data_IF_274054440963
#
_entry.id   IF_274054440963
#
_cell.length_a   1.000
_cell.length_b   1.000
_cell.length_c   1.000
_cell.angle_alpha   90.00
_cell.angle_beta   90.00
_cell.angle_gamma   90.00
#
_symmetry.space_group_name_H-M   'P 1'
#
loop_
_entity.id
_entity.type
_entity.pdbx_description
1 polymer ?
#
# COMPACT_ATOMS: atom_id res chain seq x y z
N UNK A 1 -36.81 -1.19 28.36
CA UNK A 1 -35.85 -1.48 27.69
C UNK A 1 -35.90 -3.01 26.72
N UNK A 2 -36.59 -3.49 26.09
CA UNK A 2 -37.00 -4.83 25.54
C UNK A 2 -35.83 -5.56 24.87
N UNK A 3 -35.88 -6.89 25.52
CA UNK A 3 -34.15 -7.64 24.98
C UNK A 3 -34.49 -8.13 22.93
N UNK A 4 -35.63 -7.85 22.45
CA UNK A 4 -35.90 -7.69 21.57
C UNK A 4 -34.83 -6.53 20.75
N UNK A 5 -34.03 -5.61 21.03
CA UNK A 5 -33.86 -4.23 20.69
C UNK A 5 -32.22 -4.60 21.04
N UNK A 6 -31.96 -5.45 21.89
CA UNK A 6 -30.73 -5.94 22.33
C UNK A 6 -30.16 -6.72 21.10
N UNK A 7 -31.30 -7.63 20.38
CA UNK A 7 -30.57 -8.68 19.69
C UNK A 7 -30.16 -7.73 18.30
N UNK A 8 -30.95 -6.70 17.92
CA UNK A 8 -31.32 -5.49 17.19
C UNK A 8 -29.78 -5.00 16.65
N UNK A 9 -29.37 -4.24 18.11
CA UNK A 9 -28.27 -3.70 17.89
C UNK A 9 -27.07 -4.51 18.47
N UNK A 10 -27.51 -6.13 18.69
CA UNK A 10 -25.84 -6.65 18.07
C UNK A 10 -25.62 -7.03 17.04
N UNK A 11 -26.90 -7.41 16.17
CA UNK A 11 -26.55 -7.21 14.97
C UNK A 11 -26.18 -6.38 13.86
N UNK A 12 -26.65 -5.05 14.44
CA UNK A 12 -26.42 -3.95 13.67
C UNK A 12 -24.60 -3.80 14.02
N UNK A 13 -24.30 -4.09 15.41
CA UNK A 13 -22.88 -3.82 15.49
C UNK A 13 -22.02 -4.91 14.64
N UNK A 14 -22.45 -6.16 15.08
CA UNK A 14 -21.62 -7.61 13.98
C UNK A 14 -21.88 -7.12 12.62
N UNK A 15 -23.07 -6.47 11.67
CA UNK A 15 -22.83 -5.68 9.95
C UNK A 15 -21.51 -4.71 10.01
N UNK A 16 -21.85 -3.41 11.00
CA UNK A 16 -20.97 -2.71 11.07
C UNK A 16 -19.17 -2.92 11.25
N UNK A 17 -18.96 -4.58 11.70
CA UNK A 17 -17.34 -4.57 12.00
C UNK A 17 -17.14 -5.46 10.85
N UNK A 18 -18.28 -6.01 10.22
CA UNK A 18 -17.59 -6.85 8.95
C UNK A 18 -17.62 -5.88 7.87
N UNK A 19 -18.21 -4.74 7.63
CA UNK A 19 -18.24 -3.79 6.50
C UNK A 19 -16.89 -3.30 6.42
N UNK A 20 -16.31 -2.90 8.24
CA UNK A 20 -15.11 -2.26 8.60
C UNK A 20 -14.15 -3.01 8.03
N UNK A 21 -13.88 -4.69 8.76
CA UNK A 21 -12.95 -5.38 7.89
C UNK A 21 -12.97 -5.83 6.21
N UNK A 22 -13.86 -5.77 5.59
CA UNK A 22 -14.19 -5.92 4.27
C UNK A 22 -13.35 -4.94 3.51
N UNK A 23 -14.02 -3.10 4.22
CA UNK A 23 -12.98 -2.31 3.90
C UNK A 23 -11.74 -2.28 4.12
N UNK A 24 -10.94 -2.36 5.47
CA UNK A 24 -9.37 -2.45 5.34
C UNK A 24 -9.13 -3.57 4.79
N UNK A 25 -9.59 -5.01 3.95
CA UNK A 25 -9.33 -5.85 3.31
C UNK A 25 -9.05 -4.96 2.01
N UNK A 26 -10.15 -4.41 1.23
CA UNK A 26 -10.07 -3.69 0.08
C UNK A 26 -8.80 -2.44 -0.40
N UNK A 27 -8.69 -1.70 0.97
CA UNK A 27 -7.77 -0.79 1.09
C UNK A 27 -6.44 -1.51 0.81
N UNK A 28 -5.93 -2.57 1.59
CA UNK A 28 -4.69 -3.18 1.86
C UNK A 28 -4.59 -4.04 0.51
N UNK A 29 -5.58 -4.70 -0.37
CA UNK A 29 -5.61 -5.22 -1.27
C UNK A 29 -5.40 -4.62 -2.89
N UNK A 30 -6.15 -2.89 -2.94
CA UNK A 30 -5.27 -1.82 -3.26
C UNK A 30 -3.86 -1.30 -3.13
N UNK A 31 -3.49 -1.79 -1.70
CA UNK A 31 -1.75 -1.61 -1.42
C UNK A 31 -1.00 -2.35 -2.09
N UNK A 32 -1.51 -3.86 -1.99
CA UNK A 32 -0.72 -4.25 -2.64
C UNK A 32 -0.52 -4.75 -3.67
N UNK A 33 -1.67 -4.09 -4.70
CA UNK A 33 -1.57 -3.88 -6.32
C UNK A 33 -0.82 -2.76 -6.53
N UNK A 34 -0.73 -1.46 -6.20
CA UNK A 34 0.44 -0.40 -6.15
C UNK A 34 2.05 -0.94 -6.00
N UNK A 35 2.04 -1.88 -5.29
CA UNK A 35 3.53 -2.37 -4.66
C UNK A 35 3.76 -3.24 -6.09
N UNK A 36 3.06 -4.27 -6.32
CA UNK A 36 3.19 -5.03 -7.81
C UNK A 36 3.35 -4.50 -8.77
N UNK A 37 2.95 -3.22 -9.24
CA UNK A 37 3.35 -2.13 -10.42
C UNK A 37 3.85 -1.31 -10.25
N UNK A 38 4.63 -0.66 -8.73
CA UNK A 38 5.84 -0.49 -8.57
C UNK A 38 7.11 -1.11 -8.39
N UNK A 39 6.82 -2.06 -8.38
CA UNK A 39 8.08 -3.19 -8.53
C UNK A 39 8.14 -3.69 -9.85
N UNK A 40 7.29 -3.96 -10.91
CA UNK A 40 7.25 -3.73 -12.06
C UNK A 40 8.05 -2.85 -13.01
N UNK A 41 7.69 -1.56 -12.47
CA UNK A 41 8.12 -0.58 -13.28
C UNK A 41 9.87 -0.30 -12.69
N UNK A 42 10.59 -0.69 -11.40
CA UNK A 42 11.60 -0.44 -10.82
C UNK A 42 12.11 -1.51 -11.86
N UNK A 43 11.56 -2.94 -11.86
CA UNK A 43 12.56 -4.30 -12.97
C UNK A 43 12.38 -3.61 -14.18
N UNK A 44 11.88 -2.76 -15.20
CA UNK A 44 11.30 -2.15 -15.97
C UNK A 44 12.87 -1.20 -16.29
N UNK A 45 13.30 -0.70 -15.20
CA UNK A 45 13.78 0.69 -15.48
C UNK A 45 15.17 -0.26 -16.17
N UNK A 46 15.74 0.51 -17.39
CA UNK A 46 17.32 -0.18 -17.64
C UNK A 46 18.21 -0.03 -16.58
N UNK A 47 19.49 -0.94 -16.52
CA UNK A 47 20.39 -0.86 -15.74
C UNK A 47 20.96 0.72 -16.05
N UNK A 48 21.25 1.15 -15.11
CA UNK A 48 22.25 2.25 -15.24
C UNK A 48 23.66 2.26 -15.86
N UNK A 49 23.79 2.72 -16.89
CA UNK A 49 25.28 2.52 -17.17
C UNK A 49 26.66 2.84 -16.23
N UNK A 50 27.33 2.04 -16.34
CA UNK A 50 28.51 2.44 -15.06
C UNK A 50 28.98 3.64 -15.03
N UNK A 51 28.61 5.08 -13.81
CA UNK A 51 29.29 6.31 -14.21
C UNK A 51 30.97 6.36 -13.86
N UNK A 52 31.55 6.87 -14.33
CA UNK A 52 33.37 6.44 -14.47
C UNK A 52 33.87 7.11 -13.66
N UNK A 53 32.87 8.70 -13.53
CA UNK A 53 32.81 9.36 -12.34
C UNK A 53 32.39 9.42 -11.15
N UNK A 54 32.01 8.10 -10.45
CA UNK A 54 31.77 8.09 -8.88
C UNK A 54 33.57 7.54 -8.48
N UNK A 55 33.64 8.47 -7.68
CA UNK A 55 35.21 8.46 -6.68
C UNK A 55 36.25 8.75 -7.99
N UNK A 56 36.00 9.54 -8.56
CA UNK A 56 37.41 10.41 -9.26
C UNK A 56 37.06 11.90 -8.87
N UNK A 57 37.65 12.72 -8.31
CA UNK A 57 37.94 13.64 -7.92
C UNK A 57 38.31 14.56 -9.29
N UNK A 58 36.81 15.05 -9.84
CA UNK A 58 36.30 16.36 -10.98
C UNK A 58 37.39 17.00 -10.36
N UNK A 59 38.33 17.49 -10.71
CA UNK A 59 39.31 19.17 -11.10
C UNK A 59 38.28 19.65 -11.97
N UNK A 60 37.59 20.54 -11.41
CA UNK A 60 36.84 21.31 -12.41
C UNK A 60 38.04 22.50 -12.41
N UNK A 61 38.95 22.39 -13.25
CA UNK A 61 39.46 23.86 -13.56
C UNK A 61 38.74 24.89 -14.21
N UNK A 62 38.53 26.42 -13.15
CA UNK A 62 37.76 27.20 -13.84
C UNK A 62 37.77 27.66 -15.20
#
# INVERSE_FOLDING_TARGET
MDVSQIASFASDLSTMRTSSEASALMTKKAIDNQEAVVSGILKALPPLPANPAIGRNVNTTA
#
